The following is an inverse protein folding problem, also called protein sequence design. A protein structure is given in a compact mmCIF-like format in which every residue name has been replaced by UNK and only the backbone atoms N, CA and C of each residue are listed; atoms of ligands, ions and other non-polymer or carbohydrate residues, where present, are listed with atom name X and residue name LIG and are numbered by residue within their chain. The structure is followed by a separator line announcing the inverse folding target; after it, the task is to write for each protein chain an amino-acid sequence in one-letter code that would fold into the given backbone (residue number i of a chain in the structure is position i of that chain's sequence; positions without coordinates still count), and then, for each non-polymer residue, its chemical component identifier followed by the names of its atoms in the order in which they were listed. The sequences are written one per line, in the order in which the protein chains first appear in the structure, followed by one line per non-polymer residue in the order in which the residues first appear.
data_IF_222911902779
#
_entry.id   IF_222911902779
#
_cell.length_a   1.000
_cell.length_b   1.000
_cell.length_c   1.000
_cell.angle_alpha   90.00
_cell.angle_beta   90.00
_cell.angle_gamma   90.00
#
_symmetry.space_group_name_H-M   'P 1'
#
loop_
_entity.id
_entity.type
_entity.pdbx_description
1 polymer ?
#
# COMPACT_ATOMS: atom_id res chain seq x y z
N UNK A 1 -18.83 -19.30 -31.18
CA UNK A 1 -19.74 -20.21 -30.07
C UNK A 1 -19.21 -20.17 -28.66
N UNK A 2 -18.29 -20.63 -28.02
CA UNK A 2 -18.29 -20.82 -27.61
C UNK A 2 -17.47 -19.02 -26.33
N UNK A 3 -17.51 -17.96 -26.86
CA UNK A 3 -16.82 -17.18 -26.70
C UNK A 3 -18.57 -15.98 -26.29
N UNK A 4 -19.61 -16.38 -26.61
CA UNK A 4 -21.07 -15.12 -26.86
C UNK A 4 -21.33 -15.78 -25.18
N UNK A 5 -21.24 -17.32 -25.16
CA UNK A 5 -22.15 -18.16 -23.85
C UNK A 5 -21.23 -17.56 -22.93
N UNK A 6 -19.75 -17.74 -22.70
CA UNK A 6 -19.32 -17.27 -21.67
C UNK A 6 -19.76 -15.47 -21.21
N UNK A 7 -19.82 -14.49 -22.23
CA UNK A 7 -20.04 -12.76 -22.18
C UNK A 7 -21.60 -12.79 -21.40
N UNK A 8 -22.43 -13.54 -21.91
CA UNK A 8 -23.84 -13.89 -21.73
C UNK A 8 -23.74 -14.57 -20.51
N UNK A 9 -22.94 -15.19 -19.79
CA UNK A 9 -23.15 -15.51 -18.43
C UNK A 9 -22.26 -14.21 -17.37
N UNK A 10 -21.33 -13.95 -17.87
CA UNK A 10 -20.94 -12.39 -17.10
C UNK A 10 -21.94 -11.31 -17.23
N UNK A 11 -22.46 -11.51 -18.13
CA UNK A 11 -23.37 -10.09 -18.48
C UNK A 11 -24.85 -10.46 -17.13
N UNK A 12 -25.15 -11.89 -17.33
CA UNK A 12 -26.55 -12.36 -16.39
C UNK A 12 -26.11 -12.19 -14.63
N UNK A 13 -24.75 -12.63 -14.19
CA UNK A 13 -24.32 -12.74 -12.92
C UNK A 13 -24.07 -11.28 -12.88
N UNK A 14 -23.65 -10.19 -13.24
CA UNK A 14 -24.02 -9.08 -12.78
C UNK A 14 -24.82 -8.33 -13.02
N UNK A 15 -26.28 -8.70 -14.18
CA UNK A 15 -27.59 -8.52 -13.84
C UNK A 15 -28.04 -8.81 -12.70
N UNK A 16 -28.01 -9.88 -11.90
CA UNK A 16 -28.32 -10.85 -11.07
C UNK A 16 -27.97 -10.09 -9.44
N UNK A 17 -26.43 -9.79 -9.20
CA UNK A 17 -25.91 -8.80 -8.36
C UNK A 17 -26.53 -7.18 -8.51
N UNK A 18 -26.78 -6.77 -9.24
CA UNK A 18 -26.92 -5.53 -9.54
C UNK A 18 -28.70 -5.51 -9.15
N UNK A 19 -29.56 -6.61 -9.32
CA UNK A 19 -30.59 -6.65 -8.82
C UNK A 19 -30.73 -6.95 -7.03
N UNK A 20 -30.27 -7.72 -6.62
CA UNK A 20 -30.07 -7.82 -5.44
C UNK A 20 -29.70 -6.90 -4.51
N UNK A 21 -28.65 -5.69 -5.19
CA UNK A 21 -28.45 -4.66 -4.61
C UNK A 21 -29.72 -3.86 -4.35
N UNK A 22 -30.11 -3.68 -5.58
CA UNK A 22 -31.68 -2.87 -5.78
C UNK A 22 -33.15 -3.70 -5.23
N UNK A 23 -33.25 -4.89 -4.82
CA UNK A 23 -34.35 -5.45 -4.14
C UNK A 23 -34.06 -5.47 -2.58
N UNK A 24 -32.87 -5.08 -2.32
CA UNK A 24 -32.80 -4.68 -0.91
C UNK A 24 -32.94 -3.07 -0.33
N UNK A 25 -33.58 -1.91 -1.14
CA UNK A 25 -34.24 -1.39 -1.16
C UNK A 25 -35.80 -0.80 -0.97
N UNK A 26 -36.74 -1.54 -1.09
CA UNK A 26 -37.84 -1.47 -1.01
C UNK A 26 -38.57 -2.34 0.07
N UNK A 27 -38.42 -2.92 0.93
CA UNK A 27 -38.67 -3.31 2.00
C UNK A 27 -39.48 -2.06 3.46
N UNK A 28 -39.15 -0.86 2.80
CA UNK A 28 -39.26 0.07 3.67
C UNK A 28 -40.49 0.79 3.06
N UNK A 29 -40.66 0.62 1.50
CA UNK A 29 -41.88 1.19 0.84
C UNK A 29 -43.18 0.34 1.21
N UNK A 30 -44.01 0.53 2.46
CA UNK A 30 -45.66 -0.21 2.26
C UNK A 30 -46.14 0.62 1.40
N UNK A 31 -46.94 -0.02 0.92
CA UNK A 31 -48.19 0.74 -0.31
C UNK A 31 -48.60 1.54 -0.89
N UNK A 32 -48.56 1.89 -1.55
CA UNK A 32 -48.81 3.87 -2.38
C UNK A 32 -50.10 3.46 -2.48
N UNK A 33 -51.18 2.84 -2.54
CA UNK A 33 -52.44 3.09 -3.00
C UNK A 33 -53.42 3.46 -1.32
N UNK A 34 -52.92 3.51 0.08
CA UNK A 34 -53.65 3.88 1.03
C UNK A 34 -53.68 5.47 1.65
N UNK A 35 -52.63 5.68 0.90
CA UNK A 35 -51.88 7.39 1.42
C UNK A 35 -52.90 8.31 0.66
N UNK A 36 -53.48 7.95 -0.80
CA UNK A 36 -54.39 8.95 -1.63
C UNK A 36 -55.04 9.87 -0.84
N UNK A 37 -55.74 9.63 0.17
CA UNK A 37 -57.03 9.94 0.75
C UNK A 37 -57.24 11.59 1.22
N UNK A 38 -56.02 11.56 2.00
CA UNK A 38 -55.77 12.96 2.29
C UNK A 38 -54.84 13.84 2.60
N UNK A 39 -54.28 15.06 1.76
CA UNK A 39 -53.20 15.53 1.95
C UNK A 39 -53.15 16.46 2.95
N UNK A 40 -52.68 16.22 3.50
CA UNK A 40 -52.49 16.56 5.22
C UNK A 40 -51.02 18.15 5.24
N UNK A 41 -51.74 18.88 4.36
CA UNK A 41 -50.78 20.22 5.10
C UNK A 41 -48.95 19.92 4.92
N UNK A 42 -48.72 18.88 6.47
CA UNK A 42 -47.56 18.68 6.83
C UNK A 42 -46.11 18.40 5.62
N UNK A 43 -46.73 17.79 4.99
CA UNK A 43 -46.00 16.57 4.17
C UNK A 43 -45.10 18.18 3.03
N UNK A 44 -45.42 18.98 3.07
CA UNK A 44 -44.74 19.97 1.85
C UNK A 44 -43.90 20.81 2.50
N UNK A 45 -44.29 21.15 3.64
CA UNK A 45 -42.91 21.71 4.68
C UNK A 45 -41.42 20.70 4.93
N UNK A 46 -41.86 19.28 4.58
CA UNK A 46 -40.98 18.20 4.93
C UNK A 46 -40.17 17.89 3.65
N UNK A 47 -40.29 18.45 2.73
CA UNK A 47 -39.49 18.30 1.27
C UNK A 47 -38.46 19.63 0.85
N UNK A 48 -38.02 19.62 2.18
CA UNK A 48 -36.81 20.58 1.88
C UNK A 48 -35.65 19.46 1.15
N UNK A 49 -35.29 19.72 -0.41
CA UNK A 49 -34.10 18.96 -0.97
C UNK A 49 -33.15 18.85 -0.06
N UNK A 50 -32.72 17.98 1.22
CA UNK A 50 -31.73 17.55 1.50
C UNK A 50 -30.77 17.05 0.07
N UNK A 51 -29.94 17.79 -0.29
CA UNK A 51 -29.10 17.71 -1.27
C UNK A 51 -28.08 16.40 -1.19
N UNK A 52 -28.42 15.15 -1.24
CA UNK A 52 -27.50 14.42 -0.64
C UNK A 52 -26.28 14.43 -1.01
N UNK A 53 -25.16 14.61 -0.18
CA UNK A 53 -23.87 15.00 -0.28
C UNK A 53 -23.53 13.74 -0.58
N UNK A 54 -22.47 14.02 -2.01
CA UNK A 54 -21.77 12.78 -2.97
C UNK A 54 -21.68 11.61 -2.05
N UNK A 55 -21.70 10.39 -1.56
CA UNK A 55 -21.15 9.75 -0.61
C UNK A 55 -20.05 9.55 -1.27
N UNK A 56 -18.77 9.89 -0.75
CA UNK A 56 -17.35 10.05 -0.51
C UNK A 56 -17.32 8.62 -0.53
N UNK A 57 -16.86 7.88 -1.63
CA UNK A 57 -16.58 6.70 -1.85
C UNK A 57 -14.73 6.89 -1.08
N UNK A 58 -14.13 6.94 0.06
CA UNK A 58 -13.06 7.02 0.27
C UNK A 58 -12.39 5.36 0.34
N UNK A 59 -11.27 5.84 -0.77
CA UNK A 59 -10.44 4.59 -0.76
C UNK A 59 -9.64 4.11 0.10
N UNK A 60 -9.51 3.09 1.15
CA UNK A 60 -9.19 2.63 2.26
C UNK A 60 -7.85 2.30 1.61
N UNK A 61 -6.45 3.36 1.13
CA UNK A 61 -5.18 2.75 0.91
C UNK A 61 -4.82 2.08 1.46
N UNK A 62 -4.20 0.95 1.75
CA UNK A 62 -3.63 0.57 2.13
C UNK A 62 -1.96 1.35 2.13
N UNK A 63 -1.66 1.91 2.91
CA UNK A 63 -0.15 2.78 3.13
C UNK A 63 0.97 2.09 3.53
N UNK A 64 0.98 1.06 4.13
CA UNK A 64 1.81 -0.56 5.00
C UNK A 64 2.50 -0.83 4.04
N UNK A 65 1.91 -0.86 2.85
CA UNK A 65 2.29 -1.59 1.41
C UNK A 65 2.22 -3.27 1.85
N UNK A 66 1.82 -3.80 2.93
CA UNK A 66 1.95 -5.12 3.35
C UNK A 66 3.35 -5.40 4.35
N UNK A 67 4.34 -4.57 4.24
CA UNK A 67 5.85 -4.92 4.66
C UNK A 67 5.85 -4.51 5.89
N UNK A 68 6.47 -5.89 6.78
CA UNK A 68 7.14 -6.17 7.83
C UNK A 68 7.87 -4.94 8.18
N UNK A 69 7.97 -4.29 9.25
CA UNK A 69 8.23 -3.35 9.97
C UNK A 69 9.93 -3.73 9.89
N UNK A 70 10.69 -4.99 10.24
CA UNK A 70 11.65 -5.67 10.22
C UNK A 70 12.43 -5.19 9.05
N UNK A 71 11.90 -5.72 8.01
CA UNK A 71 12.63 -5.57 6.80
C UNK A 71 12.49 -4.28 6.36
N UNK A 72 11.82 -3.47 6.67
CA UNK A 72 11.46 -2.40 6.33
C UNK A 72 13.28 -1.84 7.06
N UNK A 73 12.98 -1.64 8.23
CA UNK A 73 14.64 -1.79 9.08
C UNK A 73 15.58 -1.87 9.07
N UNK A 74 15.71 -3.14 8.50
CA UNK A 74 16.89 -3.78 7.48
C UNK A 74 17.57 -3.39 6.42
N UNK A 75 16.04 -2.80 5.33
CA UNK A 75 16.56 -2.18 4.59
C UNK A 75 17.80 -0.70 4.84
N UNK A 76 16.91 -0.26 5.52
CA UNK A 76 17.55 1.42 6.03
C UNK A 76 19.23 1.08 6.76
N UNK A 77 19.14 0.40 7.42
CA UNK A 77 20.08 -0.03 7.93
C UNK A 77 21.09 -0.53 6.85
N UNK A 78 20.75 -1.70 6.41
CA UNK A 78 22.20 -1.60 4.96
C UNK A 78 22.35 -0.77 4.73
N UNK A 79 21.88 0.31 3.74
CA UNK A 79 22.07 1.12 3.18
C UNK A 79 22.81 2.27 4.14
N UNK A 80 22.48 2.88 5.25
CA UNK A 80 23.09 3.44 6.26
C UNK A 80 24.51 2.89 6.47
N UNK A 81 24.29 1.49 6.45
CA UNK A 81 25.87 0.82 6.97
C UNK A 81 27.11 0.66 5.90
N UNK A 82 26.19 0.85 4.08
CA UNK A 82 26.57 0.90 3.35
C UNK A 82 27.75 2.00 2.86
N UNK A 83 26.82 3.16 3.16
CA UNK A 83 27.71 4.59 3.59
C UNK A 83 28.51 4.77 4.49
N UNK A 84 28.13 4.53 5.67
CA UNK A 84 29.41 4.60 6.76
C UNK A 84 30.42 3.61 6.83
N UNK A 85 30.06 2.22 5.83
CA UNK A 85 31.69 1.21 5.80
C UNK A 85 32.52 2.15 4.61
N UNK A 86 31.84 2.60 3.85
CA UNK A 86 32.75 3.46 2.52
C UNK A 86 33.30 4.80 3.48
N UNK A 87 32.52 5.40 3.96
CA UNK A 87 33.05 6.80 4.55
C UNK A 87 34.17 6.70 5.35
N UNK A 88 34.27 5.46 6.61
CA UNK A 88 35.29 5.03 7.48
C UNK A 88 36.42 4.90 6.72
N UNK A 89 35.97 3.42 5.98
CA UNK A 89 37.11 2.47 5.17
C UNK A 89 38.11 3.48 4.91
N UNK A 90 37.22 4.55 3.69
CA UNK A 90 38.24 5.45 2.65
C UNK A 90 38.76 6.56 3.15
N UNK A 91 37.61 7.36 3.78
CA UNK A 91 38.31 8.53 5.24
C UNK A 91 38.63 9.90 4.66
N UNK A 92 38.32 10.30 2.70
CA UNK A 92 38.71 11.03 2.29
C UNK A 92 38.53 12.33 2.64
N UNK A 93 38.28 13.38 2.67
CA UNK A 93 37.96 15.26 2.73
C UNK A 93 36.93 15.52 1.39
N UNK A 94 37.20 14.74 0.80
CA UNK A 94 36.45 15.36 -1.27
C UNK A 94 35.03 13.92 -0.97
N UNK A 95 35.70 12.99 -0.27
CA UNK A 95 34.17 12.34 -0.27
C UNK A 95 32.95 12.71 0.86
N UNK A 96 33.75 13.12 1.91
CA UNK A 96 33.16 13.49 3.24
C UNK A 96 31.32 14.51 2.86
N UNK A 97 31.39 15.61 1.82
CA UNK A 97 30.35 15.64 1.32
C UNK A 97 29.11 14.82 0.32
N UNK A 98 29.60 14.20 -0.29
CA UNK A 98 28.98 12.93 -0.97
C UNK A 98 28.12 12.19 -0.28
N UNK A 99 28.76 12.11 0.74
CA UNK A 99 28.40 11.19 1.64
C UNK A 99 27.32 11.13 2.95
N UNK A 100 27.77 12.67 3.52
CA UNK A 100 26.57 13.23 3.65
C UNK A 100 25.33 13.80 3.25
N UNK A 101 25.50 13.83 1.95
CA UNK A 101 24.26 14.19 1.02
C UNK A 101 23.40 12.73 1.20
N UNK A 102 24.05 11.46 0.67
CA UNK A 102 23.43 10.35 0.62
C UNK A 102 22.66 9.99 1.50
N UNK A 103 23.59 9.89 2.63
CA UNK A 103 22.96 9.74 4.17
C UNK A 103 21.78 10.57 4.87
N UNK A 104 21.89 11.71 4.01
CA UNK A 104 20.57 12.41 4.31
C UNK A 104 19.79 11.76 3.75
N UNK A 105 19.64 11.87 2.09
CA UNK A 105 18.77 11.39 1.19
C UNK A 105 17.68 9.93 1.36
N UNK A 106 19.25 9.06 2.01
CA UNK A 106 18.94 7.90 2.51
C UNK A 106 17.98 8.25 3.50
N UNK A 107 17.82 8.50 4.79
CA UNK A 107 17.17 8.43 5.83
C UNK A 107 15.74 9.45 5.95
N UNK A 108 16.06 10.83 4.56
CA UNK A 108 14.84 11.19 4.05
C UNK A 108 13.61 10.72 3.40
N UNK A 109 14.43 10.32 2.34
CA UNK A 109 13.41 9.34 1.74
C UNK A 109 12.86 7.76 2.33
N UNK A 110 13.57 7.17 3.57
CA UNK A 110 12.94 6.20 4.19
C UNK A 110 11.64 7.42 4.86
N UNK A 111 12.59 7.82 5.87
CA UNK A 111 11.50 8.91 7.29
C UNK A 111 10.25 9.46 6.80
N UNK A 112 10.30 10.02 5.49
CA UNK A 112 9.55 10.94 4.96
C UNK A 112 7.99 10.08 4.72
N UNK A 113 8.18 8.77 4.30
CA UNK A 113 6.95 8.17 3.91
C UNK A 113 6.55 6.85 5.22
N UNK A 114 7.78 6.72 6.25
CA UNK A 114 7.15 6.28 7.47
C UNK A 114 6.43 6.74 8.03
N UNK A 115 6.82 8.72 8.35
CA UNK A 115 6.40 9.67 9.14
C UNK A 115 4.50 9.60 8.65
N UNK A 116 3.98 9.92 7.05
CA UNK A 116 3.17 9.76 6.25
C UNK A 116 2.06 8.45 6.80
N UNK A 117 2.61 7.80 7.64
CA UNK A 117 1.90 6.53 7.87
C UNK A 117 0.90 7.21 9.09
N UNK A 118 1.87 8.26 10.46
CA UNK A 118 1.62 8.35 11.41
C UNK A 118 0.36 9.17 11.08
N UNK A 119 0.02 10.10 9.78
CA UNK A 119 -0.57 11.41 9.46
C UNK A 119 -2.15 10.75 8.95
N UNK A 120 -3.00 11.17 9.57
CA UNK A 120 -4.82 10.54 9.29
C UNK A 120 -4.96 10.33 10.59
N UNK A 121 -6.44 9.58 10.15
CA UNK A 121 -6.92 8.42 11.11
C UNK A 121 -6.43 6.83 10.75
N UNK A 122 -6.27 6.53 11.60
CA UNK A 122 -6.19 5.22 11.92
C UNK A 122 -6.32 4.46 10.66
N UNK A 123 -5.04 3.94 9.68
CA UNK A 123 -5.47 3.29 8.53
C UNK A 123 -5.87 1.71 8.97
N UNK A 124 -6.90 0.79 8.33
CA UNK A 124 -7.47 -0.44 8.49
C UNK A 124 -6.15 -1.23 8.18
N UNK A 125 -6.03 -0.85 7.06
CA UNK A 125 -4.56 -1.80 6.54
C UNK A 125 -3.43 -1.62 7.99
N UNK A 126 -3.05 -3.19 8.03
CA UNK A 126 -1.91 -3.13 9.58
C UNK A 126 -0.60 -3.79 8.71
N UNK A 127 0.47 -2.81 8.53
CA UNK A 127 1.55 -3.91 7.85
C UNK A 127 1.41 -5.93 8.20
N UNK A 128 1.74 -6.24 7.37
CA UNK A 128 2.04 -8.09 7.93
C UNK A 128 2.84 -8.47 8.79
N UNK A 129 3.15 -8.78 9.96
CA UNK A 129 4.45 -9.86 10.62
C UNK A 129 4.88 -10.69 9.77
N UNK A 130 6.00 -10.95 9.97
CA UNK A 130 7.14 -11.90 9.08
C UNK A 130 6.56 -13.03 8.70
N UNK A 131 5.76 -13.75 9.95
CA UNK A 131 5.61 -14.76 9.96
C UNK A 131 3.95 -14.98 8.91
N UNK A 132 3.10 -13.67 9.06
CA UNK A 132 2.16 -13.42 8.10
C UNK A 132 2.82 -13.55 6.28
N UNK A 133 3.80 -12.94 6.49
CA UNK A 133 4.28 -12.41 5.36
C UNK A 133 4.77 -14.07 4.68
N UNK A 134 5.58 -14.55 5.10
CA UNK A 134 5.98 -15.81 5.11
C UNK A 134 5.11 -17.01 4.89
N UNK A 135 3.92 -17.03 5.61
CA UNK A 135 3.28 -17.99 4.69
C UNK A 135 2.27 -17.21 4.10
N UNK A 136 1.70 -16.13 3.66
CA UNK A 136 0.62 -15.87 2.57
C UNK A 136 0.93 -15.08 2.07
N UNK A 137 2.56 -14.52 1.49
CA UNK A 137 3.14 -13.73 0.45
C UNK A 137 2.50 -12.37 0.03
N UNK A 138 2.96 -11.82 -1.19
CA UNK A 138 2.29 -10.79 -1.26
C UNK A 138 1.19 -11.30 -2.74
N UNK A 139 0.44 -10.57 -2.80
CA UNK A 139 -0.41 -10.50 -3.87
C UNK A 139 -0.10 -9.14 -4.90
N UNK A 140 0.41 -9.87 -6.16
CA UNK A 140 1.17 -8.88 -7.27
C UNK A 140 0.18 -9.09 -8.25
N UNK A 141 0.24 -7.83 -8.70
CA UNK A 141 -0.39 -7.69 -10.50
C UNK A 141 0.13 -8.78 -11.05
N UNK A 142 1.21 -9.68 -11.12
CA UNK A 142 0.97 -10.95 -12.48
C UNK A 142 1.21 -12.01 -11.14
N UNK A 143 0.13 -12.16 -9.83
CA UNK A 143 0.15 -13.17 -9.14
C UNK A 143 0.71 -13.42 -7.55
N UNK A 144 0.65 -14.21 -7.38
CA UNK A 144 0.62 -14.55 -5.78
C UNK A 144 2.55 -14.89 -5.64
N UNK A 145 2.99 -13.65 -5.26
CA UNK A 145 4.66 -13.97 -4.80
C UNK A 145 5.08 -14.45 -3.51
N UNK A 146 5.47 -15.78 -3.30
CA UNK A 146 5.91 -16.29 -1.98
C UNK A 146 6.76 -15.26 -0.81
N UNK A 147 6.41 -15.30 0.07
CA UNK A 147 6.81 -14.32 1.27
C UNK A 147 8.28 -14.47 0.98
N UNK A 148 9.31 -15.70 0.64
CA UNK A 148 10.62 -15.92 0.95
C UNK A 148 11.06 -15.24 -0.28
N UNK A 149 10.33 -15.00 -1.29
CA UNK A 149 10.56 -14.56 -2.50
C UNK A 149 10.79 -13.04 -2.88
N UNK A 150 9.77 -12.60 -2.33
CA UNK A 150 9.45 -11.26 -1.72
C UNK A 150 10.57 -10.57 -1.55
N UNK A 151 11.09 -11.29 0.01
CA UNK A 151 12.26 -10.85 1.28
C UNK A 151 13.17 -10.75 -0.02
N UNK A 152 13.69 -11.81 -0.48
CA UNK A 152 14.77 -11.60 -1.09
C UNK A 152 14.91 -10.81 -2.22
N UNK A 153 13.87 -10.59 -3.23
CA UNK A 153 13.69 -9.35 -4.31
C UNK A 153 14.05 -8.26 -3.35
N UNK A 154 13.57 -7.86 -1.95
CA UNK A 154 13.62 -6.50 -1.23
C UNK A 154 15.08 -6.43 -0.57
N UNK A 155 15.47 -7.33 -0.29
CA UNK A 155 16.90 -7.48 0.29
C UNK A 155 18.28 -7.60 -0.97
N UNK A 156 18.07 -8.38 -2.22
CA UNK A 156 19.23 -8.08 -3.09
C UNK A 156 19.89 -6.95 -3.52
N UNK A 157 19.28 -6.07 -3.29
CA UNK A 157 19.97 -4.52 -3.31
C UNK A 157 21.13 -3.96 -2.68
N UNK A 158 20.45 -4.42 -1.11
CA UNK A 158 20.76 -3.55 0.08
C UNK A 158 22.15 -4.33 0.52
N UNK A 159 21.80 -5.62 0.00
CA UNK A 159 22.92 -7.01 0.80
C UNK A 159 24.07 -6.76 -0.27
N UNK A 160 23.57 -6.72 -2.02
CA UNK A 160 24.82 -6.54 -2.72
C UNK A 160 25.80 -5.43 -2.44
N UNK A 161 25.54 -4.22 -2.45
CA UNK A 161 25.88 -3.13 -2.35
C UNK A 161 26.85 -3.13 -1.00
N UNK A 162 26.74 -3.85 -0.35
CA UNK A 162 27.33 -3.94 0.93
C UNK A 162 28.28 -4.95 0.69
N UNK A 163 28.41 -6.12 0.36
CA UNK A 163 28.78 -6.90 -0.16
C UNK A 163 29.79 -6.22 -1.17
N UNK A 164 29.62 -5.94 -2.35
CA UNK A 164 30.37 -4.57 -3.04
C UNK A 164 31.39 -3.81 -2.56
N UNK A 165 30.74 -3.05 -1.05
CA UNK A 165 31.68 -2.50 -0.51
C UNK A 165 32.81 -2.81 0.20
N UNK A 166 32.35 -3.46 0.85
CA UNK A 166 33.59 -4.42 1.28
C UNK A 166 34.89 -4.79 0.64
N UNK A 167 34.11 -5.51 -0.79
CA UNK A 167 34.89 -5.90 -1.83
C UNK A 167 36.13 -4.55 -2.11
N UNK A 168 35.84 -3.51 -2.15
CA UNK A 168 36.19 -2.14 -2.78
C UNK A 168 37.31 -1.46 -1.32
N UNK A 169 36.88 -1.92 -0.19
CA UNK A 169 37.60 -1.91 0.93
C UNK A 169 38.93 -2.77 0.74
N UNK A 170 38.44 -3.84 0.87
CA UNK A 170 39.81 -5.23 0.61
C UNK A 170 40.33 -4.81 -0.60
N UNK A 171 40.09 -4.15 -1.34
CA UNK A 171 41.09 -3.71 -2.65
C UNK A 171 41.77 -2.93 -2.28
N UNK A 172 41.25 -1.42 -1.59
CA UNK A 172 42.12 -0.74 -1.36
C UNK A 172 43.03 -0.97 -0.37
N UNK A 173 42.73 -1.57 0.84
CA UNK A 173 43.38 -2.31 1.90
C UNK A 173 44.65 -3.07 1.37
N UNK A 174 44.58 -3.64 0.50
CA UNK A 174 45.66 -4.66 -0.42
C UNK A 174 46.48 -3.82 -1.10
N UNK A 175 46.04 -3.49 -2.01
CA UNK A 175 46.94 -1.91 -2.63
C UNK A 175 47.71 -0.98 -1.76
N UNK A 176 46.54 -0.19 -0.56
CA UNK A 176 47.75 0.53 0.58
C UNK A 176 48.45 0.19 1.24
N UNK A 177 49.00 -1.39 1.24
CA UNK A 177 49.54 -2.16 2.25
C UNK A 177 50.99 -2.42 1.16
#
# INVERSE_FOLDING_TARGET
MRSEEMSERLNSAAIAEKAIVHAKLPAMLRDPREQVEKPSMKLVEALVPVEAEPAVIRQDVDRTFEMPTMLYGATVALYLGFIAMLGIGLSTPELALPMAIFAIFIAGLFAAPALWLGLGRKPQARAKTFGELAQGGIQTHTGLLQGRDAVIQMMILPTLIVIWAMTVLVIAGVVAA
#
